data_IF_788026950606
#
_entry.id   IF_788026950606
#
_cell.length_a   1.000
_cell.length_b   1.000
_cell.length_c   1.000
_cell.angle_alpha   90.00
_cell.angle_beta   90.00
_cell.angle_gamma   90.00
#
_symmetry.space_group_name_H-M   'P 1'
#
loop_
_entity.id
_entity.type
_entity.pdbx_description
1 polymer ?
#
# COMPACT_ATOMS: atom_id res chain seq x y z
N UNK A 1 7.68 6.76 -3.84
CA UNK A 1 6.15 6.43 -4.29
C UNK A 1 5.01 7.73 -3.65
N UNK A 2 4.55 8.55 -5.00
CA UNK A 2 3.03 9.48 -4.73
C UNK A 2 2.31 8.57 -4.15
N UNK A 3 1.16 9.29 -3.59
CA UNK A 3 -0.08 9.07 -2.90
C UNK A 3 -0.56 8.33 -3.95
N UNK A 4 -0.86 8.80 -5.21
CA UNK A 4 -1.49 8.74 -7.10
C UNK A 4 -0.86 7.53 -7.29
N UNK A 5 0.53 7.28 -7.40
CA UNK A 5 1.07 6.06 -7.31
C UNK A 5 0.45 4.64 -6.60
N UNK A 6 0.54 5.15 -5.30
CA UNK A 6 0.07 4.04 -3.88
C UNK A 6 -1.55 3.97 -4.29
N UNK A 7 -2.35 5.15 -4.73
CA UNK A 7 -3.96 4.64 -4.90
C UNK A 7 -4.23 3.61 -6.14
N UNK A 8 -3.53 3.90 -6.71
CA UNK A 8 -3.31 3.24 -8.56
C UNK A 8 -3.10 1.49 -7.89
N UNK A 9 -1.90 1.51 -7.40
CA UNK A 9 -1.33 -0.18 -7.19
C UNK A 9 -2.77 -0.62 -6.43
N UNK A 10 -3.36 -0.13 -5.08
CA UNK A 10 -3.79 -0.33 -4.39
C UNK A 10 -5.38 -1.10 -4.89
N UNK A 11 -5.57 -0.30 -6.23
CA UNK A 11 -6.56 -0.93 -7.16
C UNK A 11 -6.28 -1.87 -8.10
N UNK A 12 -5.03 -2.07 -8.30
CA UNK A 12 -4.71 -3.22 -9.23
C UNK A 12 -4.38 -4.46 -8.54
N UNK A 13 -3.84 -4.35 -6.97
CA UNK A 13 -4.30 -5.23 -5.82
C UNK A 13 -5.78 -5.58 -6.29
N UNK A 14 -6.67 -5.20 -6.17
CA UNK A 14 -8.08 -5.60 -5.68
C UNK A 14 -9.09 -4.83 -4.87
N UNK A 15 -8.31 -3.93 -3.86
CA UNK A 15 -8.69 -3.72 -2.73
C UNK A 15 -9.66 -2.43 -3.16
N UNK A 16 -10.59 -2.49 -1.91
CA UNK A 16 -12.08 -1.50 -2.25
C UNK A 16 -11.75 -0.40 -2.01
N UNK A 17 -12.39 0.87 -2.22
CA UNK A 17 -12.34 1.92 -2.12
C UNK A 17 -11.93 2.51 -0.47
N UNK A 18 -13.25 1.83 0.19
CA UNK A 18 -12.69 1.98 1.79
C UNK A 18 -11.78 1.92 2.12
N UNK A 19 -11.11 0.17 1.69
CA UNK A 19 -9.61 0.03 1.92
C UNK A 19 -8.49 0.72 1.47
N UNK A 20 -8.54 1.31 0.34
CA UNK A 20 -7.66 2.39 -0.28
C UNK A 20 -7.56 3.80 0.64
N UNK A 21 -8.78 3.98 0.83
CA UNK A 21 -8.83 5.51 1.71
C UNK A 21 -8.14 5.03 3.13
N UNK A 22 -8.19 3.92 3.63
CA UNK A 22 -7.51 3.44 5.08
C UNK A 22 -5.67 3.56 4.58
N UNK A 23 -5.39 2.66 4.03
CA UNK A 23 -4.02 2.64 3.53
C UNK A 23 -3.62 3.89 3.34
N UNK A 24 -4.36 4.91 2.00
CA UNK A 24 -3.61 6.12 2.02
C UNK A 24 -3.59 7.05 3.16
N UNK A 25 -4.45 6.93 4.03
CA UNK A 25 -4.87 7.99 5.32
C UNK A 25 -3.22 7.04 6.65
N UNK A 26 -2.86 6.00 6.26
CA UNK A 26 -2.11 6.03 6.90
C UNK A 26 -0.51 6.33 6.55
N UNK A 27 -0.51 6.66 4.79
CA UNK A 27 0.76 6.93 4.06
C UNK A 27 0.46 8.37 4.70
N UNK A 28 -0.32 8.87 4.47
CA UNK A 28 -0.40 10.62 4.97
C UNK A 28 0.37 10.39 6.30
N UNK A 29 -0.21 9.82 7.33
CA UNK A 29 0.60 10.69 8.87
C UNK A 29 2.01 9.71 9.02
N UNK A 30 1.64 8.52 8.55
CA UNK A 30 3.06 8.33 8.97
C UNK A 30 4.06 7.73 7.93
N UNK A 31 3.75 8.34 6.69
CA UNK A 31 5.05 8.08 5.30
C UNK A 31 4.70 7.19 4.81
N UNK A 32 5.24 6.68 3.80
CA UNK A 32 5.42 5.86 2.82
C UNK A 32 6.53 4.58 3.41
N UNK A 33 6.18 3.43 3.62
CA UNK A 33 6.94 2.42 4.20
C UNK A 33 6.45 0.98 3.39
N UNK A 34 6.85 0.25 2.68
CA UNK A 34 6.66 -0.45 1.87
C UNK A 34 6.48 -1.85 2.43
N UNK A 35 6.98 -2.58 3.37
CA UNK A 35 7.34 -3.10 4.36
C UNK A 35 6.26 -3.03 5.30
N UNK A 36 5.92 -2.08 5.13
CA UNK A 36 4.83 -1.80 6.67
C UNK A 36 3.52 -1.88 5.70
N UNK A 37 2.99 -1.01 4.60
CA UNK A 37 2.11 -1.34 3.88
C UNK A 37 1.89 -3.22 3.14
N UNK A 38 2.76 -3.37 3.09
CA UNK A 38 2.66 -5.07 2.31
C UNK A 38 2.01 -5.40 4.00
N UNK A 39 2.66 -5.64 4.78
CA UNK A 39 2.13 -5.91 6.03
C UNK A 39 0.42 -6.06 6.18
N UNK A 40 0.36 -4.44 6.31
CA UNK A 40 -1.32 -4.58 6.19
C UNK A 40 -2.11 -5.32 5.47
N UNK A 41 -1.54 -5.14 4.16
CA UNK A 41 -2.14 -5.98 3.08
C UNK A 41 -2.22 -7.75 3.50
N UNK A 42 -1.54 -8.20 4.06
CA UNK A 42 -1.14 -9.63 4.29
C UNK A 42 -2.17 -9.33 5.44
N UNK A 43 -2.70 -8.74 6.43
CA UNK A 43 -3.80 -8.42 7.22
C UNK A 43 -5.06 -8.71 7.04
N UNK A 44 -5.20 -8.04 5.74
CA UNK A 44 -6.60 -7.80 4.98
C UNK A 44 -6.92 -9.01 4.09
N UNK A 45 -6.00 -9.82 3.84
CA UNK A 45 -5.98 -11.12 2.87
C UNK A 45 -4.84 -10.88 1.48
N UNK A 46 -4.72 -9.86 1.35
CA UNK A 46 -4.03 -9.21 -0.24
C UNK A 46 -2.59 -9.39 0.16
N UNK A 47 -2.06 -10.23 -1.49
CA UNK A 47 -0.19 -10.11 -1.50
C UNK A 47 0.60 -8.76 -1.30
N UNK A 48 1.60 -9.41 -1.42
CA UNK A 48 2.46 -8.05 -1.11
C UNK A 48 2.09 -6.96 -2.20
N UNK A 49 2.64 -5.79 -2.20
CA UNK A 49 2.18 -4.98 -3.48
C UNK A 49 3.56 -4.02 -3.85
N UNK A 50 3.85 -3.46 -2.32
CA UNK A 50 5.23 -2.60 -2.37
C UNK A 50 6.33 -3.08 -1.89
N UNK A 51 6.59 -4.35 -1.80
CA UNK A 51 8.09 -4.70 -1.28
C UNK A 51 9.00 -4.81 -2.47
N UNK A 52 7.86 -4.62 -3.63
CA UNK A 52 8.87 -5.41 -5.15
C UNK A 52 9.15 -4.09 -5.61
N UNK A 53 8.92 -2.53 -5.15
CA UNK A 53 9.77 -1.41 -5.21
C UNK A 53 10.39 -1.20 -3.44
N UNK A 54 10.83 -1.80 -2.84
CA UNK A 54 11.59 -1.77 -2.10
C UNK A 54 12.87 -2.60 -2.49
N UNK A 55 13.53 -3.00 -3.66
CA UNK A 55 14.58 -3.43 -3.79
C UNK A 55 15.36 -1.98 -3.78
N UNK A 56 16.03 -1.55 -2.72
CA UNK A 56 17.24 -1.31 -2.91
C UNK A 56 18.15 -2.46 -2.04
N UNK A 57 18.70 -2.96 -3.48
CA UNK A 57 20.21 -3.09 -3.82
C UNK A 57 19.83 -3.40 -5.51
#
# INVERSE_FOLDING_TARGET
>A
MSLEEIEFELEMAGLSREQQVKMLNSVRRDGFDPKLLDRKLATMGFPPVFTIYDDEE
#
